data_IF_601353218109
#
_entry.id   IF_601353218109
#
_cell.length_a   1.000
_cell.length_b   1.000
_cell.length_c   1.000
_cell.angle_alpha   90.00
_cell.angle_beta   90.00
_cell.angle_gamma   90.00
#
_symmetry.space_group_name_H-M   'P 1'
#
loop_
_entity.id
_entity.type
_entity.pdbx_description
1 polymer ?
#
# COMPACT_ATOMS: atom_id res chain seq x y z
N UNK A 1 -24.56 -17.58 9.12
CA UNK A 1 -25.15 -18.61 8.31
C UNK A 1 -24.24 -18.67 6.90
N UNK A 2 -23.04 -19.16 6.40
CA UNK A 2 -22.20 -18.80 4.91
C UNK A 2 -23.36 -18.84 4.19
N UNK A 3 -22.86 -17.82 3.30
CA UNK A 3 -23.68 -17.39 2.19
C UNK A 3 -23.85 -18.82 1.43
N UNK A 4 -25.03 -19.37 0.64
CA UNK A 4 -25.60 -20.31 -0.48
C UNK A 4 -24.81 -20.02 -1.83
N UNK A 5 -24.77 -21.48 -2.88
CA UNK A 5 -24.58 -21.08 -4.23
C UNK A 5 -24.99 -20.17 -5.04
N UNK A 6 -26.61 -20.17 -4.18
CA UNK A 6 -27.79 -19.75 -5.07
C UNK A 6 -27.85 -18.37 -4.69
N UNK A 7 -27.61 -17.91 -3.95
CA UNK A 7 -27.72 -16.64 -2.80
C UNK A 7 -26.54 -15.98 -3.82
N UNK A 8 -24.77 -16.49 -3.64
CA UNK A 8 -24.00 -15.86 -4.56
C UNK A 8 -24.87 -15.62 -6.00
N UNK A 9 -25.08 -16.36 -6.34
CA UNK A 9 -25.35 -16.12 -8.09
C UNK A 9 -26.72 -15.12 -8.17
N UNK A 10 -27.46 -14.75 -7.62
CA UNK A 10 -28.44 -13.94 -7.01
C UNK A 10 -27.70 -12.67 -6.86
N UNK A 11 -27.09 -12.22 -6.11
CA UNK A 11 -26.14 -11.27 -5.52
C UNK A 11 -25.31 -10.68 -7.00
N UNK A 12 -24.48 -11.77 -7.64
CA UNK A 12 -24.02 -10.87 -8.68
C UNK A 12 -24.04 -10.96 -10.27
N UNK A 13 -25.81 -11.47 -10.05
CA UNK A 13 -26.30 -11.07 -11.41
C UNK A 13 -26.99 -9.76 -11.10
N UNK A 14 -27.40 -9.55 -9.62
CA UNK A 14 -27.79 -7.62 -9.98
C UNK A 14 -26.81 -7.20 -10.34
N UNK A 15 -25.76 -7.31 -10.18
CA UNK A 15 -24.37 -6.41 -10.54
C UNK A 15 -23.85 -6.46 -11.90
N UNK A 16 -24.27 -7.69 -12.51
CA UNK A 16 -23.48 -8.48 -14.20
C UNK A 16 -21.79 -8.83 -13.55
N UNK A 17 -22.16 -9.24 -12.36
CA UNK A 17 -20.68 -10.21 -11.85
C UNK A 17 -20.69 -11.64 -12.41
N UNK A 18 -21.06 -12.51 -12.49
CA UNK A 18 -21.55 -13.55 -13.01
C UNK A 18 -20.20 -15.04 -13.16
N UNK A 19 -19.31 -14.35 -13.80
CA UNK A 19 -18.71 -14.48 -14.20
C UNK A 19 -17.23 -14.94 -12.72
N UNK A 20 -17.49 -14.38 -11.98
CA UNK A 20 -16.66 -14.46 -11.03
C UNK A 20 -17.11 -16.19 -10.51
N UNK A 21 -18.27 -16.64 -10.66
CA UNK A 21 -18.17 -18.33 -10.27
C UNK A 21 -18.24 -19.40 -11.47
N UNK A 22 -17.21 -18.27 -12.53
CA UNK A 22 -16.82 -19.11 -13.84
C UNK A 22 -16.64 -20.89 -13.50
N UNK A 23 -15.63 -20.65 -12.49
CA UNK A 23 -14.62 -21.89 -12.26
C UNK A 23 -15.02 -22.70 -10.73
N UNK A 24 -16.00 -22.29 -10.11
CA UNK A 24 -16.81 -22.98 -9.12
C UNK A 24 -16.79 -24.23 -9.23
N UNK A 25 -16.96 -24.88 -10.05
CA UNK A 25 -17.39 -26.67 -10.40
C UNK A 25 -16.02 -27.14 -10.03
N UNK A 26 -14.55 -26.72 -10.57
CA UNK A 26 -13.55 -26.93 -10.39
C UNK A 26 -12.47 -26.95 -9.02
N UNK A 27 -13.39 -26.30 -7.78
CA UNK A 27 -12.80 -25.63 -6.70
C UNK A 27 -13.23 -26.46 -5.86
N UNK A 28 -11.75 -26.78 -4.93
CA UNK A 28 -12.08 -27.63 -3.78
C UNK A 28 -13.23 -27.13 -2.74
N UNK A 29 -13.37 -27.98 -1.69
CA UNK A 29 -14.71 -27.90 -1.30
C UNK A 29 -14.41 -26.45 0.13
N UNK A 30 -13.19 -26.42 0.42
CA UNK A 30 -12.14 -25.15 1.31
C UNK A 30 -12.78 -24.01 0.15
N UNK A 31 -11.81 -24.11 -0.73
CA UNK A 31 -12.10 -22.81 -1.92
C UNK A 31 -13.10 -22.52 -2.06
N UNK A 32 -14.45 -23.17 -2.65
CA UNK A 32 -16.01 -22.92 -2.62
C UNK A 32 -16.28 -21.95 -1.62
N UNK A 33 -15.76 -22.55 -0.04
CA UNK A 33 -16.56 -21.84 1.24
C UNK A 33 -15.68 -20.51 1.09
N UNK A 34 -14.36 -20.01 0.78
CA UNK A 34 -13.64 -19.16 0.76
C UNK A 34 -14.45 -18.13 -0.11
N UNK A 35 -14.56 -18.57 -1.51
CA UNK A 35 -15.30 -17.85 -2.46
C UNK A 35 -16.78 -17.23 -2.14
N UNK A 36 -17.15 -17.94 -1.60
CA UNK A 36 -18.47 -17.73 -1.02
C UNK A 36 -18.60 -16.28 0.04
N UNK A 37 -17.71 -17.10 0.85
CA UNK A 37 -17.41 -15.75 2.03
C UNK A 37 -17.09 -14.76 1.60
N UNK A 38 -16.36 -14.27 0.65
CA UNK A 38 -15.81 -13.56 -0.08
C UNK A 38 -16.87 -12.79 -1.36
N UNK A 39 -17.68 -13.21 -1.55
CA UNK A 39 -18.85 -12.53 -2.40
C UNK A 39 -19.75 -11.98 -1.23
N UNK A 40 -19.94 -13.09 0.33
CA UNK A 40 -20.94 -11.86 0.99
C UNK A 40 -20.26 -11.06 1.70
N UNK A 41 -19.32 -10.76 1.96
CA UNK A 41 -18.21 -10.07 2.51
C UNK A 41 -18.25 -8.23 1.44
N UNK A 42 -18.21 -8.96 0.56
CA UNK A 42 -17.80 -7.88 -0.38
C UNK A 42 -19.47 -6.81 -0.56
N UNK A 43 -18.86 -5.86 -0.07
CA UNK A 43 -20.33 -4.63 -1.02
C UNK A 43 -19.89 -4.27 -2.45
N UNK A 44 -20.95 -4.64 -3.09
CA UNK A 44 -20.94 -4.64 -4.62
C UNK A 44 -21.54 -2.79 -5.13
N UNK A 45 -21.95 -2.62 -4.15
CA UNK A 45 -22.56 -1.41 -4.48
C UNK A 45 -21.84 -0.12 -5.56
N UNK A 46 -20.83 -0.20 -4.62
CA UNK A 46 -19.46 0.62 -5.55
C UNK A 46 -19.56 0.43 -7.16
N UNK A 47 -19.73 -0.86 -7.42
CA UNK A 47 -20.04 -1.13 -9.13
C UNK A 47 -21.13 0.01 -9.88
N UNK A 48 -21.96 0.46 -9.08
CA UNK A 48 -23.02 1.35 -9.23
C UNK A 48 -22.69 2.58 -9.86
N UNK A 49 -21.70 3.57 -8.91
CA UNK A 49 -21.26 4.47 -9.13
C UNK A 49 -20.47 4.27 -10.90
N UNK A 50 -19.96 3.19 -10.76
CA UNK A 50 -19.23 3.07 -12.29
C UNK A 50 -20.11 2.85 -13.37
N UNK A 51 -21.63 2.95 -13.31
CA UNK A 51 -22.29 2.88 -14.01
C UNK A 51 -22.49 4.20 -14.47
N UNK A 52 -22.78 5.32 -13.77
CA UNK A 52 -23.17 6.14 -13.89
C UNK A 52 -21.90 7.20 -14.67
N UNK A 53 -21.28 7.02 -15.35
CA UNK A 53 -19.99 7.91 -15.74
C UNK A 53 -20.32 9.26 -16.46
N UNK A 54 -21.54 9.44 -16.65
CA UNK A 54 -22.37 10.76 -17.18
C UNK A 54 -21.99 12.06 -16.44
N UNK A 55 -22.28 11.81 -14.84
CA UNK A 55 -22.63 12.47 -13.77
C UNK A 55 -21.11 12.61 -13.37
N UNK A 56 -20.27 11.94 -13.22
CA UNK A 56 -18.20 11.92 -13.34
C UNK A 56 -17.90 12.77 -14.34
N UNK A 57 -18.78 13.05 -15.46
CA UNK A 57 -18.07 14.22 -16.41
C UNK A 57 -18.17 15.29 -16.56
N UNK A 58 -19.00 16.12 -15.37
CA UNK A 58 -18.87 17.46 -15.18
C UNK A 58 -17.51 17.76 -14.46
N UNK A 59 -16.44 17.35 -15.07
CA UNK A 59 -15.01 17.79 -15.03
C UNK A 59 -14.71 19.56 -15.04
N UNK A 60 -14.43 19.62 -14.14
CA UNK A 60 -13.96 21.13 -13.94
C UNK A 60 -13.16 22.19 -15.33
N UNK A 61 -12.69 23.58 -15.20
CA UNK A 61 -11.57 23.35 -15.88
C UNK A 61 -10.40 22.81 -15.65
N UNK A 62 -9.43 21.84 -16.22
CA UNK A 62 -8.58 21.24 -15.88
C UNK A 62 -7.67 22.33 -16.40
N UNK A 63 -6.65 22.84 -15.74
CA UNK A 63 -5.17 23.71 -15.77
C UNK A 63 -4.13 22.91 -14.79
N UNK A 64 -2.87 23.37 -15.61
CA UNK A 64 -1.63 23.12 -15.09
C UNK A 64 -1.52 23.22 -13.83
N UNK A 65 -0.71 22.42 -12.91
CA UNK A 65 -0.39 23.05 -11.47
C UNK A 65 0.65 23.40 -10.97
N UNK A 66 0.43 24.55 -10.18
CA UNK A 66 1.75 25.13 -10.30
C UNK A 66 2.56 24.29 -9.32
N UNK A 67 4.28 23.84 -9.81
CA UNK A 67 4.90 23.32 -9.46
C UNK A 67 5.71 24.28 -8.69
N UNK A 68 6.63 24.05 -7.46
CA UNK A 68 7.67 25.02 -7.22
C UNK A 68 9.06 24.03 -8.03
N UNK A 69 9.87 25.58 -8.58
CA UNK A 69 11.11 24.70 -9.43
C UNK A 69 12.35 24.20 -8.49
N UNK A 70 13.35 23.75 -8.84
CA UNK A 70 14.55 23.52 -8.29
C UNK A 70 14.92 24.38 -7.69
N UNK A 71 14.83 25.61 -8.61
CA UNK A 71 16.14 26.99 -8.34
C UNK A 71 15.41 27.39 -7.16
N UNK A 72 14.08 27.54 -6.88
CA UNK A 72 13.00 28.03 -5.91
C UNK A 72 13.46 27.70 -4.56
N UNK A 73 13.58 26.58 -4.90
CA UNK A 73 13.58 25.47 -3.60
C UNK A 73 15.29 25.53 -2.92
N UNK A 74 15.91 25.82 -3.78
CA UNK A 74 17.67 25.97 -3.55
C UNK A 74 17.48 27.47 -3.23
N UNK A 75 17.12 28.04 -3.68
CA UNK A 75 16.88 29.52 -3.39
C UNK A 75 16.52 29.61 -1.39
N UNK A 76 15.30 28.78 -1.21
CA UNK A 76 14.80 29.03 -0.18
C UNK A 76 15.01 27.84 0.87
N UNK A 77 15.92 27.08 0.78
CA UNK A 77 16.29 25.83 0.87
C UNK A 77 16.41 25.77 2.88
N UNK A 78 17.25 26.85 3.51
CA UNK A 78 17.37 26.77 4.83
C UNK A 78 15.60 27.05 5.59
N UNK A 79 14.76 27.97 4.74
CA UNK A 79 13.82 28.62 5.39
C UNK A 79 13.08 26.77 5.03
N UNK A 80 13.05 26.29 4.60
CA UNK A 80 12.08 25.31 3.66
C UNK A 80 12.38 23.85 4.61
N UNK A 81 13.63 23.92 4.91
CA UNK A 81 14.44 22.83 5.84
C UNK A 81 14.07 22.96 7.55
N UNK A 82 14.04 24.73 8.19
CA UNK A 82 13.82 24.74 9.32
C UNK A 82 11.93 24.75 9.56
N UNK A 83 11.28 24.56 8.52
CA UNK A 83 9.78 24.82 8.83
C UNK A 83 9.43 23.29 8.72
N UNK A 84 10.63 22.41 7.70
CA UNK A 84 9.92 20.89 7.58
C UNK A 84 10.44 20.00 8.77
N UNK A 85 11.53 20.67 9.55
CA UNK A 85 12.01 20.22 10.64
C UNK A 85 11.14 20.38 12.38
N UNK A 86 10.78 21.66 11.92
CA UNK A 86 9.83 22.19 13.17
C UNK A 86 8.90 21.27 13.10
N UNK A 87 7.93 21.14 11.76
CA UNK A 87 6.87 20.40 11.79
C UNK A 87 6.79 18.72 12.20
N UNK A 88 8.03 18.19 12.01
CA UNK A 88 8.52 16.99 12.93
C UNK A 88 8.32 16.89 14.01
N UNK A 89 9.47 18.31 14.38
CA UNK A 89 9.10 17.60 16.37
C UNK A 89 8.13 18.11 16.78
N UNK A 90 6.59 18.87 15.95
CA UNK A 90 4.97 18.90 16.41
C UNK A 90 4.59 17.99 15.97
N UNK A 91 5.32 16.67 15.65
CA UNK A 91 4.33 15.31 15.62
C UNK A 91 3.42 15.35 14.40
N UNK A 92 3.45 16.46 13.50
CA UNK A 92 2.83 16.75 11.92
C UNK A 92 2.66 16.16 11.13
N UNK A 93 4.39 15.25 10.83
CA UNK A 93 4.77 14.30 10.30
C UNK A 93 4.52 13.10 10.23
N UNK A 94 3.95 11.70 9.16
CA UNK A 94 4.34 10.71 9.30
C UNK A 94 4.34 10.15 7.68
N UNK A 95 5.31 9.17 7.91
CA UNK A 95 5.75 8.13 6.77
C UNK A 95 4.85 7.46 6.39
N UNK A 96 4.39 7.37 5.24
CA UNK A 96 3.97 5.79 4.79
C UNK A 96 4.67 5.53 3.55
N UNK A 97 4.87 3.79 4.08
CA UNK A 97 5.80 3.20 3.18
C UNK A 97 4.69 2.19 2.12
N UNK A 98 4.53 2.15 1.52
CA UNK A 98 3.72 0.94 0.44
C UNK A 98 4.73 -0.17 -0.18
N UNK A 99 3.98 -1.15 1.14
CA UNK A 99 5.23 -2.65 0.78
C UNK A 99 4.16 -3.74 0.24
N UNK A 100 3.41 -4.02 -0.57
CA UNK A 100 2.45 -4.71 -0.57
C UNK A 100 2.75 -5.55 -1.76
N UNK A 101 3.70 -4.76 -2.54
CA UNK A 101 5.03 -5.58 -3.61
C UNK A 101 5.49 -7.07 -3.59
N UNK A 102 5.46 -8.27 -4.47
CA UNK A 102 6.61 -9.03 -4.54
C UNK A 102 7.64 -9.03 -5.21
N UNK A 103 8.66 -9.62 -4.82
CA UNK A 103 9.94 -9.36 -5.23
C UNK A 103 9.98 -10.02 -6.95
N UNK A 104 8.94 -10.81 -7.52
CA UNK A 104 9.25 -11.78 -8.25
C UNK A 104 9.73 -10.86 -10.00
N UNK A 105 9.50 -10.19 -9.67
CA UNK A 105 10.13 -9.06 -11.49
C UNK A 105 11.74 -8.94 -10.65
N UNK A 106 12.70 -9.43 -9.59
CA UNK A 106 13.72 -9.38 -9.27
C UNK A 106 14.16 -11.19 -9.15
N UNK A 107 13.17 -11.79 -9.43
CA UNK A 107 13.37 -13.48 -9.29
C UNK A 107 13.30 -14.07 -7.69
N UNK A 108 12.76 -12.71 -6.95
CA UNK A 108 12.33 -13.18 -5.46
C UNK A 108 10.87 -13.54 -5.34
N UNK A 109 10.52 -14.96 -4.62
CA UNK A 109 9.22 -15.19 -4.36
C UNK A 109 8.60 -14.45 -2.56
N UNK A 110 9.83 -13.68 -2.26
CA UNK A 110 9.68 -12.82 -0.97
C UNK A 110 8.97 -11.24 -1.10
N UNK A 111 8.59 -11.06 -0.07
CA UNK A 111 8.12 -9.62 -0.62
C UNK A 111 9.13 -8.20 -0.86
N UNK A 112 9.47 -7.73 -1.52
CA UNK A 112 10.67 -6.98 -2.44
C UNK A 112 11.07 -5.93 -1.94
N UNK A 113 10.68 -5.26 -0.34
CA UNK A 113 11.47 -4.97 0.94
C UNK A 113 12.66 -5.74 1.35
N UNK A 114 12.67 -7.17 1.00
CA UNK A 114 13.41 -8.10 1.64
C UNK A 114 14.46 -8.18 0.80
N UNK A 115 14.73 -7.56 -0.40
CA UNK A 115 15.81 -8.41 -1.30
C UNK A 115 16.97 -7.51 -0.89
N UNK A 116 17.83 -8.12 -1.23
CA UNK A 116 19.17 -7.72 -0.65
C UNK A 116 20.19 -7.27 -1.88
N UNK A 117 19.96 -6.19 -1.84
CA UNK A 117 20.73 -4.94 -2.69
C UNK A 117 22.31 -5.06 -2.85
N UNK A 118 22.92 -5.46 -1.89
CA UNK A 118 24.34 -4.99 -1.45
C UNK A 118 25.14 -5.89 -2.16
N UNK A 119 26.30 -5.55 -2.65
CA UNK A 119 27.27 -6.02 -3.06
C UNK A 119 28.69 -6.47 -2.57
N UNK A 120 28.64 -6.15 -1.14
CA UNK A 120 29.98 -6.12 -0.35
C UNK A 120 29.50 -6.66 0.92
N UNK A 121 28.26 -6.37 1.39
CA UNK A 121 27.65 -7.06 2.41
C UNK A 121 25.88 -6.89 2.28
N UNK A 122 25.49 -7.66 3.41
CA UNK A 122 24.25 -7.67 2.98
C UNK A 122 23.32 -6.12 3.36
N UNK A 123 22.47 -5.54 2.57
CA UNK A 123 21.86 -4.16 2.57
C UNK A 123 20.33 -4.60 2.00
N UNK A 124 19.23 -4.22 2.66
CA UNK A 124 18.21 -4.87 1.62
C UNK A 124 17.10 -3.71 1.81
N UNK A 125 16.67 -3.70 0.61
CA UNK A 125 15.71 -2.14 0.31
C UNK A 125 15.12 -1.97 1.40
N UNK A 126 14.25 -2.49 2.70
CA UNK A 126 14.00 -2.16 3.91
C UNK A 126 14.45 -1.48 4.18
N UNK A 127 16.14 -1.79 4.76
CA UNK A 127 16.97 -1.15 5.20
C UNK A 127 17.63 0.20 4.83
N UNK A 128 17.61 0.51 3.51
CA UNK A 128 17.93 1.16 3.00
C UNK A 128 16.75 2.45 3.31
N UNK A 129 15.49 2.22 2.93
CA UNK A 129 14.31 2.90 3.16
C UNK A 129 14.41 3.59 4.23
N UNK A 130 14.54 2.75 5.81
CA UNK A 130 14.32 2.80 7.24
C UNK A 130 15.68 4.06 7.55
N UNK A 131 17.23 3.75 7.12
CA UNK A 131 18.19 4.29 7.31
C UNK A 131 17.99 5.88 6.70
N UNK A 132 17.30 6.06 5.26
CA UNK A 132 16.90 7.45 4.59
C UNK A 132 16.33 7.93 6.20
N UNK A 133 15.17 7.39 6.33
CA UNK A 133 14.14 7.63 7.47
C UNK A 133 14.87 8.27 8.88
N UNK A 134 15.33 7.33 9.26
CA UNK A 134 16.30 8.10 10.34
C UNK A 134 16.98 8.82 10.60
N UNK A 135 18.33 9.24 9.34
CA UNK A 135 18.84 10.74 8.62
C UNK A 135 17.94 11.68 9.43
N UNK A 136 16.18 11.50 8.95
CA UNK A 136 15.89 12.23 9.39
C UNK A 136 15.22 12.73 10.45
N UNK A 137 15.15 11.75 10.95
CA UNK A 137 14.89 11.53 12.48
C UNK A 137 16.22 12.07 13.15
N UNK A 138 17.45 11.73 13.19
CA UNK A 138 18.54 12.30 13.43
C UNK A 138 18.59 13.96 13.45
N UNK A 139 18.55 14.57 12.54
CA UNK A 139 18.29 15.85 11.92
C UNK A 139 17.60 16.59 12.54
N UNK A 140 16.30 15.94 12.50
CA UNK A 140 15.09 16.71 13.58
C UNK A 140 15.31 16.63 15.20
N UNK A 141 15.90 15.19 15.49
CA UNK A 141 15.62 15.36 16.96
C UNK A 141 14.44 14.55 17.31
N UNK A 142 13.54 14.26 16.26
CA UNK A 142 11.87 13.72 17.05
C UNK A 142 12.09 12.43 15.91
N UNK A 143 11.08 11.30 16.30
CA UNK A 143 10.44 10.43 15.78
C UNK A 143 9.70 10.75 14.74
N UNK A 144 9.71 10.11 13.73
CA UNK A 144 8.15 10.29 12.67
C UNK A 144 7.73 8.94 12.79
N UNK A 145 6.34 8.71 12.83
CA UNK A 145 5.27 7.70 12.91
C UNK A 145 6.17 6.78 11.41
N UNK A 146 5.88 6.03 11.45
CA UNK A 146 6.61 4.78 10.11
C UNK A 146 5.33 3.88 10.13
N UNK A 147 4.75 4.17 8.76
CA UNK A 147 3.26 3.14 8.55
C UNK A 147 3.59 2.50 7.14
N UNK A 148 3.54 1.00 7.85
CA UNK A 148 4.11 -0.12 6.30
C UNK A 148 3.06 -1.10 6.16
N UNK A 149 2.29 -0.41 4.69
CA UNK A 149 1.17 -1.04 3.92
C UNK A 149 1.69 -2.04 3.42
N UNK A 150 0.83 -3.17 4.08
CA UNK A 150 1.06 -4.55 3.25
C UNK A 150 0.19 -5.47 2.23
N UNK A 151 0.17 -6.44 2.31
CA UNK A 151 -0.82 -7.12 1.38
C UNK A 151 -0.82 -8.21 2.56
N UNK A 152 -2.19 -8.97 2.16
CA UNK A 152 -2.65 -10.32 2.93
C UNK A 152 -1.39 -11.41 2.64
N UNK A 153 -1.04 -11.05 1.19
CA UNK A 153 -0.04 -12.54 0.68
C UNK A 153 1.27 -12.04 1.44
N UNK A 154 1.56 -10.89 1.51
CA UNK A 154 3.00 -10.56 2.05
C UNK A 154 3.29 -9.98 3.87
N UNK A 155 2.04 -9.78 4.32
CA UNK A 155 2.11 -8.98 5.82
C UNK A 155 2.92 -9.92 6.73
N UNK A 156 2.78 -10.91 6.83
CA UNK A 156 3.54 -11.89 7.77
C UNK A 156 4.69 -12.01 7.85
N UNK A 157 5.26 -12.27 6.40
CA UNK A 157 6.52 -12.89 6.06
C UNK A 157 7.12 -11.36 6.39
N UNK A 158 6.86 -10.10 5.94
CA UNK A 158 7.05 -8.52 6.25
C UNK A 158 7.57 -8.56 7.95
N UNK A 159 6.34 -8.57 8.55
CA UNK A 159 6.43 -8.79 9.95
C UNK A 159 7.64 -9.55 10.55
N UNK A 160 7.87 -10.75 10.42
CA UNK A 160 8.67 -11.58 10.74
C UNK A 160 9.53 -10.52 10.41
N UNK A 161 10.49 -10.48 8.81
CA UNK A 161 11.52 -9.83 8.35
C UNK A 161 12.04 -8.56 9.51
N UNK A 162 11.04 -7.88 9.46
CA UNK A 162 11.09 -6.56 10.12
C UNK A 162 11.89 -7.10 11.58
N UNK A 163 11.09 -7.75 12.39
CA UNK A 163 11.15 -8.45 13.75
C UNK A 163 13.17 -8.86 13.86
N UNK A 164 13.26 -9.61 12.81
CA UNK A 164 14.89 -10.40 13.24
C UNK A 164 15.71 -9.99 12.50
N UNK A 165 15.04 -8.58 12.20
CA UNK A 165 16.16 -7.49 11.70
C UNK A 165 16.11 -6.35 12.85
N UNK A 166 15.24 -6.48 14.05
CA UNK A 166 15.07 -5.03 15.49
C UNK A 166 14.69 -3.86 14.27
N UNK A 167 13.94 -4.21 13.13
CA UNK A 167 13.52 -3.10 12.61
C UNK A 167 14.38 -2.02 11.85
N UNK A 168 15.67 -2.97 12.00
CA UNK A 168 16.91 -1.68 11.43
C UNK A 168 16.91 -0.68 12.36
N UNK A 169 16.57 -0.48 13.93
CA UNK A 169 17.38 0.45 14.64
C UNK A 169 16.01 1.18 14.57
N UNK A 170 15.09 1.42 13.44
CA UNK A 170 13.88 2.36 14.16
C UNK A 170 12.81 1.99 15.22
N UNK A 171 12.34 3.02 15.86
CA UNK A 171 11.70 2.71 17.71
C UNK A 171 9.85 3.28 17.10
#
# INVERSE_FOLDING_TARGET
MSMTLEQAKEKLAKYGQEHVLKYYGELTEEEKRGILDQIEATDMSILEACKHKEDLAKKGVITPLAAMQLDEIEANRENFTATGIEAIRQGKVAAVLLAGGMGTRLGSDNPKGMYNVGLTHELYIFECLINNLLEVVHQSDAWIHLFVMTSDKNNDATIAFLQEHEYFGYK
#
